data_IF_798007013368
#
_entry.id   IF_798007013368
#
_cell.length_a   1.000
_cell.length_b   1.000
_cell.length_c   1.000
_cell.angle_alpha   90.00
_cell.angle_beta   90.00
_cell.angle_gamma   90.00
#
_symmetry.space_group_name_H-M   'P 1'
#
loop_
_entity.id
_entity.type
_entity.pdbx_description
1 polymer ?
#
# COMPACT_ATOMS: atom_id res chain seq x y z
N UNK A 1 -0.71 14.96 5.70
CA UNK A 1 0.72 14.15 5.59
C UNK A 1 1.05 13.94 4.74
N UNK A 2 0.50 14.06 3.37
CA UNK A 2 0.77 14.40 1.80
C UNK A 2 1.60 12.89 1.52
N UNK A 3 1.41 11.82 2.15
CA UNK A 3 1.89 9.97 2.04
C UNK A 3 1.67 10.04 0.39
N UNK A 4 2.24 9.38 0.04
CA UNK A 4 2.59 8.97 -1.22
C UNK A 4 1.58 7.34 -1.33
N UNK A 5 0.41 7.26 -1.63
CA UNK A 5 -0.27 6.10 -1.44
C UNK A 5 -0.59 5.80 -2.70
N UNK A 6 -0.48 4.23 -2.62
CA UNK A 6 -0.54 3.62 -4.11
C UNK A 6 -1.90 2.10 -3.88
N UNK A 7 -2.66 2.05 -5.13
CA UNK A 7 -3.14 0.72 -4.81
C UNK A 7 -3.20 -0.44 -6.20
N UNK A 8 -3.34 -1.36 -5.85
CA UNK A 8 -3.85 -2.65 -7.51
C UNK A 8 -5.10 -3.44 -6.58
N UNK A 9 -5.21 -3.93 -7.40
CA UNK A 9 -7.36 -4.71 -7.71
C UNK A 9 -6.95 -6.04 -7.78
N UNK A 10 -7.36 -7.09 -6.91
CA UNK A 10 -7.03 -8.43 -6.80
C UNK A 10 -7.49 -8.81 -7.88
N UNK A 11 -8.46 -8.15 -8.79
CA UNK A 11 -9.42 -8.77 -10.19
C UNK A 11 -8.34 -8.38 -11.15
N UNK A 12 -7.64 -8.03 -11.22
CA UNK A 12 -6.68 -7.86 -12.28
C UNK A 12 -5.56 -8.84 -11.93
N UNK A 13 -5.23 -9.68 -10.95
CA UNK A 13 -3.87 -10.33 -11.12
C UNK A 13 -4.13 -11.54 -12.25
N UNK A 14 -3.00 -11.97 -12.72
CA UNK A 14 -2.78 -12.61 -13.54
C UNK A 14 -2.73 -14.12 -12.70
N UNK A 15 -3.25 -15.41 -13.59
CA UNK A 15 -3.30 -16.64 -12.98
C UNK A 15 -1.80 -17.26 -13.13
N UNK A 16 -1.01 -17.60 -12.07
CA UNK A 16 0.03 -18.60 -11.73
C UNK A 16 1.00 -17.24 -10.95
N UNK A 17 0.54 -16.21 -10.25
CA UNK A 17 1.74 -15.28 -10.15
C UNK A 17 1.21 -15.52 -8.02
N UNK A 18 2.27 -14.44 -7.55
CA UNK A 18 2.06 -14.02 -6.33
C UNK A 18 1.53 -13.08 -6.45
N UNK A 19 0.22 -12.64 -5.64
CA UNK A 19 -0.79 -11.78 -5.38
C UNK A 19 0.24 -10.43 -4.81
N UNK A 20 1.18 -10.69 -3.82
CA UNK A 20 2.06 -9.83 -2.99
C UNK A 20 3.27 -9.14 -3.68
N UNK A 21 3.52 -10.19 -4.90
CA UNK A 21 4.67 -9.40 -5.71
C UNK A 21 4.00 -8.55 -7.04
N UNK A 22 3.43 -9.27 -7.40
CA UNK A 22 2.67 -8.69 -8.41
C UNK A 22 1.87 -7.43 -8.09
N UNK A 23 1.37 -7.59 -6.85
CA UNK A 23 0.34 -6.24 -6.46
C UNK A 23 0.88 -5.19 -6.53
N UNK A 24 2.33 -5.37 -5.74
CA UNK A 24 2.92 -4.30 -4.96
C UNK A 24 3.93 -3.69 -6.42
N UNK A 25 4.47 -4.26 -7.05
CA UNK A 25 4.94 -4.17 -8.33
C UNK A 25 3.98 -3.32 -9.10
N UNK A 26 2.53 -3.48 -9.60
CA UNK A 26 1.75 -2.55 -10.13
C UNK A 26 1.41 -2.03 -9.00
N UNK A 27 1.51 -1.61 -8.35
CA UNK A 27 1.13 -0.06 -7.02
C UNK A 27 2.01 0.87 -7.75
N UNK A 28 3.24 -0.06 -7.65
CA UNK A 28 4.19 1.34 -7.94
C UNK A 28 4.44 1.53 -9.19
N UNK A 29 4.33 0.55 -10.17
CA UNK A 29 4.46 0.88 -11.52
C UNK A 29 3.50 1.94 -12.57
N UNK A 30 2.27 1.78 -11.67
CA UNK A 30 1.40 2.10 -12.20
C UNK A 30 1.10 3.59 -11.97
N UNK A 31 1.55 4.00 -10.49
CA UNK A 31 1.47 5.19 -9.90
C UNK A 31 1.73 6.07 -10.42
N UNK A 32 1.35 7.61 -11.42
CA UNK A 32 2.04 8.57 -12.18
C UNK A 32 2.78 9.79 -11.25
N UNK A 33 2.75 9.49 -10.03
CA UNK A 33 3.33 10.92 -9.21
C UNK A 33 4.44 10.01 -8.34
N UNK A 34 4.75 8.78 -8.64
CA UNK A 34 6.14 8.26 -8.24
C UNK A 34 7.37 8.47 -8.43
N UNK A 35 7.70 8.78 -9.30
CA UNK A 35 8.40 9.50 -10.46
C UNK A 35 9.61 8.56 -10.03
N UNK A 36 9.62 6.70 -10.03
CA UNK A 36 10.37 6.02 -9.98
C UNK A 36 10.45 5.89 -8.38
N UNK A 37 9.96 6.34 -7.54
CA UNK A 37 10.18 5.73 -5.63
C UNK A 37 9.02 4.75 -5.82
N UNK A 38 9.25 4.15 -4.83
CA UNK A 38 8.17 3.51 -3.75
C UNK A 38 7.27 4.07 -3.01
N UNK A 39 5.60 3.74 -3.16
CA UNK A 39 5.40 4.98 -2.32
C UNK A 39 4.87 4.62 -0.62
N UNK A 40 5.03 5.47 0.26
CA UNK A 40 4.34 5.20 1.48
C UNK A 40 3.79 4.22 1.89
N UNK A 41 2.56 4.04 1.33
CA UNK A 41 1.81 3.02 1.18
C UNK A 41 1.25 2.32 0.28
N UNK A 42 0.55 1.54 0.63
CA UNK A 42 0.12 0.61 -0.87
C UNK A 42 -1.43 -0.28 -0.25
N UNK A 43 -2.63 0.05 -0.61
CA UNK A 43 -3.34 -0.75 -0.18
C UNK A 43 -4.25 -1.27 -1.12
N UNK A 44 -5.08 -2.56 -1.07
CA UNK A 44 -6.01 -3.19 -1.43
C UNK A 44 -7.11 -3.50 -0.55
N UNK A 45 -8.38 -3.62 -1.52
CA UNK A 45 -10.00 -3.64 -1.24
C UNK A 45 -10.16 -5.33 -1.31
N UNK A 46 -9.34 -5.86 -0.94
CA UNK A 46 -9.73 -7.18 -1.12
C UNK A 46 -10.37 -7.93 -2.26
N UNK A 47 -10.86 -9.25 -1.71
CA UNK A 47 -11.89 -10.08 -2.69
C UNK A 47 -12.12 -11.00 -2.23
N UNK A 48 -13.13 -12.00 -2.86
CA UNK A 48 -13.75 -13.05 -2.25
C UNK A 48 -13.07 -13.68 -1.04
N UNK A 49 -13.23 -14.15 0.03
CA UNK A 49 -12.34 -14.59 0.92
C UNK A 49 -11.17 -13.89 1.27
N UNK A 50 -11.10 -12.93 1.05
CA UNK A 50 -9.31 -11.88 1.55
C UNK A 50 -9.83 -10.08 1.70
N UNK A 51 -9.96 -10.28 2.77
CA UNK A 51 -9.96 -8.89 3.79
C UNK A 51 -9.04 -7.51 2.99
N UNK A 52 -9.78 -6.74 2.78
CA UNK A 52 -8.99 -5.37 2.46
C UNK A 52 -8.03 -5.12 3.35
N UNK A 53 -6.44 -4.63 2.86
CA UNK A 53 -5.72 -4.71 3.76
C UNK A 53 -4.78 -2.96 3.22
N UNK A 54 -4.03 -1.93 4.48
CA UNK A 54 -3.35 -1.18 4.35
C UNK A 54 -1.65 -1.88 4.96
N UNK A 55 -0.97 -1.27 3.58
CA UNK A 55 0.57 -1.97 4.30
C UNK A 55 1.37 -0.60 3.85
N UNK A 56 2.24 -0.61 4.77
CA UNK A 56 3.10 0.57 5.26
C UNK A 56 4.47 0.50 4.57
N UNK A 57 5.05 0.95 3.69
CA UNK A 57 6.16 0.47 3.37
C UNK A 57 7.07 1.64 4.01
N UNK A 58 8.80 1.23 4.53
CA UNK A 58 9.65 2.12 5.55
C UNK A 58 10.91 0.92 4.80
N UNK A 59 11.99 1.83 5.66
CA UNK A 59 13.51 1.43 5.36
C UNK A 59 13.53 0.18 6.58
N UNK A 60 12.80 1.14 7.50
CA UNK A 60 13.30 -0.05 8.94
C UNK A 60 12.21 0.30 9.71
N UNK A 61 11.87 -0.66 10.42
CA UNK A 61 10.64 -1.24 10.61
C UNK A 61 9.86 0.04 12.13
N UNK A 62 11.16 0.35 12.61
CA UNK A 62 10.65 1.50 13.32
C UNK A 62 10.03 2.53 13.18
N UNK A 63 10.38 3.25 11.57
CA UNK A 63 9.10 4.17 10.50
C UNK A 63 8.00 3.75 10.23
N UNK A 64 7.84 3.02 9.78
CA UNK A 64 6.67 1.92 9.79
C UNK A 64 5.97 1.94 10.80
N UNK A 65 6.52 2.06 11.98
CA UNK A 65 5.61 1.85 13.32
C UNK A 65 5.53 3.48 13.67
N UNK A 66 6.10 4.39 13.58
CA UNK A 66 6.25 5.43 13.79
C UNK A 66 4.72 6.14 12.33
N UNK A 67 4.83 6.09 11.36
CA UNK A 67 3.97 6.57 10.57
C UNK A 67 2.55 6.07 10.88
N UNK A 68 2.67 4.57 11.11
CA UNK A 68 1.15 4.21 11.43
C UNK A 68 0.68 4.87 13.02
N UNK A 69 1.68 5.53 13.80
CA UNK A 69 1.04 6.27 15.19
C UNK A 69 0.71 7.49 14.48
N UNK A 70 1.58 8.20 13.09
CA UNK A 70 1.11 9.25 12.50
C UNK A 70 -0.48 9.25 12.09
N UNK A 71 -0.66 8.02 11.57
CA UNK A 71 -1.76 8.16 11.03
C UNK A 71 -2.87 7.85 12.19
N UNK A 72 -2.44 6.61 13.13
CA UNK A 72 -3.67 7.24 14.05
C UNK A 72 -4.07 7.73 14.41
N UNK A 73 -3.29 9.07 15.16
CA UNK A 73 -3.28 10.31 15.35
C UNK A 73 -4.15 10.97 14.38
N UNK A 74 -3.80 11.32 13.56
CA UNK A 74 -4.68 12.21 12.35
C UNK A 74 -6.12 11.73 12.09
N UNK A 75 -6.55 10.40 12.20
CA UNK A 75 -7.70 9.67 12.50
C UNK A 75 -8.33 9.75 13.42
N UNK A 76 -8.11 10.72 14.67
CA UNK A 76 -8.72 10.79 15.92
C UNK A 76 -8.92 12.51 16.24
N UNK A 77 -9.04 13.18 14.85
CA UNK A 77 -8.93 14.53 14.66
C UNK A 77 -10.75 14.79 14.13
N UNK A 78 -11.38 14.18 14.86
CA UNK A 78 -12.85 14.69 14.38
C UNK A 78 -13.56 15.60 15.51
#
# INVERSE_FOLDING_TARGET
MGLAVASFDRAHEPPGVSTMEWGTRTAIDTYPKLHNRVPDVVYDLGAVGKEPMVRLLAHRAVDAAGLGVEIARGLGEE
#
